data_IF_619326640236
#
_entry.id   IF_619326640236
#
_cell.length_a   1.000
_cell.length_b   1.000
_cell.length_c   1.000
_cell.angle_alpha   90.00
_cell.angle_beta   90.00
_cell.angle_gamma   90.00
#
_symmetry.space_group_name_H-M   'P 1'
#
loop_
_entity.id
_entity.type
_entity.pdbx_description
1 polymer ?
#
# COMPACT_ATOMS: atom_id res chain seq x y z
N UNK A 1 8.39 -5.58 6.31
CA UNK A 1 10.20 -5.64 5.93
C UNK A 1 10.59 -5.10 4.89
N UNK A 2 11.64 -4.49 5.52
CA UNK A 2 12.56 -3.53 4.72
C UNK A 2 13.77 -3.58 4.25
N UNK A 3 14.14 -3.07 3.24
CA UNK A 3 15.84 -2.95 3.39
C UNK A 3 16.47 -1.71 3.95
N UNK A 4 17.40 -1.85 4.89
CA UNK A 4 17.72 -0.09 4.99
C UNK A 4 19.41 -0.83 5.22
N UNK A 5 20.24 0.04 4.66
CA UNK A 5 21.88 0.36 5.08
C UNK A 5 22.75 -1.04 4.95
N UNK A 6 22.01 -2.00 3.79
CA UNK A 6 22.87 -3.20 3.45
C UNK A 6 22.13 -4.35 4.31
N UNK A 7 21.01 -4.32 5.30
CA UNK A 7 20.50 -4.96 6.03
C UNK A 7 18.67 -5.62 5.73
N UNK A 8 18.61 -6.47 5.85
CA UNK A 8 17.14 -6.51 6.22
C UNK A 8 16.15 -7.15 7.38
N UNK A 9 15.30 -5.58 7.52
CA UNK A 9 14.60 -5.57 8.98
C UNK A 9 13.07 -6.61 8.67
N UNK A 10 12.51 -6.79 9.50
CA UNK A 10 11.38 -7.66 9.56
C UNK A 10 10.50 -7.28 10.56
N UNK A 11 9.51 -6.70 10.47
CA UNK A 11 8.56 -6.38 11.16
C UNK A 11 8.09 -7.86 11.93
N UNK A 12 8.21 -8.33 13.05
CA UNK A 12 7.69 -9.52 13.37
C UNK A 12 5.99 -9.34 14.42
N UNK A 13 5.04 -9.47 13.80
CA UNK A 13 4.40 -9.54 14.81
C UNK A 13 3.63 -10.54 15.67
N UNK A 14 3.76 -10.74 16.99
CA UNK A 14 3.36 -9.43 17.83
C UNK A 14 4.05 -8.70 18.36
N UNK A 15 5.91 -8.60 18.51
CA UNK A 15 6.58 -8.65 19.64
C UNK A 15 7.90 -8.19 19.41
N UNK A 16 8.42 -8.07 17.85
CA UNK A 16 9.88 -8.04 17.95
C UNK A 16 10.12 -7.44 16.27
N UNK A 17 11.57 -7.09 16.05
CA UNK A 17 11.65 -6.99 14.78
C UNK A 17 12.79 -7.31 14.66
N UNK A 18 13.33 -7.70 13.60
CA UNK A 18 14.28 -9.42 13.33
C UNK A 18 14.96 -8.59 11.99
N UNK A 19 16.23 -8.02 12.49
CA UNK A 19 17.34 -8.34 11.67
C UNK A 19 17.54 -8.98 10.69
N UNK A 20 17.68 -9.56 9.80
CA UNK A 20 17.90 -11.17 8.99
C UNK A 20 18.95 -10.90 7.93
N UNK A 21 20.05 -11.41 7.70
CA UNK A 21 21.25 -11.64 6.94
C UNK A 21 20.05 -11.72 5.57
N UNK A 22 20.70 -11.16 4.53
CA UNK A 22 19.38 -10.99 3.12
C UNK A 22 20.01 -11.91 1.93
N UNK A 23 21.22 -12.73 2.24
CA UNK A 23 21.78 -13.86 1.67
C UNK A 23 21.43 -15.70 2.10
N UNK A 24 21.21 -15.15 3.23
CA UNK A 24 21.43 -16.78 4.02
C UNK A 24 20.01 -16.76 4.67
N UNK A 25 19.14 -16.22 4.94
CA UNK A 25 17.82 -16.24 5.82
C UNK A 25 17.78 -15.67 7.47
N UNK A 26 19.34 -16.06 7.66
CA UNK A 26 19.79 -16.18 9.27
C UNK A 26 19.24 -14.68 9.87
N UNK A 27 18.85 -15.01 11.05
CA UNK A 27 18.61 -13.97 12.06
C UNK A 27 19.86 -13.27 12.73
N UNK A 28 20.27 -12.45 12.69
CA UNK A 28 21.21 -11.83 12.93
C UNK A 28 21.26 -10.79 14.58
N UNK A 29 19.71 -10.30 14.55
CA UNK A 29 19.36 -9.71 15.70
C UNK A 29 17.75 -9.72 15.86
N UNK A 30 17.90 -9.58 16.82
CA UNK A 30 16.18 -9.48 17.52
C UNK A 30 15.90 -8.15 18.22
N UNK A 31 14.94 -7.17 18.31
CA UNK A 31 14.76 -5.73 18.77
C UNK A 31 12.98 -6.09 18.87
N UNK A 32 13.12 -6.19 20.63
CA UNK A 32 12.05 -6.26 21.14
C UNK A 32 10.47 -4.32 21.35
N UNK A 33 9.79 -4.95 20.05
CA UNK A 33 9.07 -4.02 19.54
C UNK A 33 7.88 -4.31 19.92
N UNK A 34 7.16 -4.00 20.58
CA UNK A 34 5.58 -4.74 20.75
C UNK A 34 4.53 -3.96 19.73
N UNK A 35 3.77 -4.79 18.95
CA UNK A 35 2.49 -4.33 18.11
C UNK A 35 3.44 -3.68 16.70
N UNK A 36 4.84 -3.85 16.66
CA UNK A 36 4.80 -3.56 15.24
C UNK A 36 4.28 -4.03 13.94
N UNK A 37 4.03 -3.72 13.02
CA UNK A 37 3.39 -4.50 11.75
C UNK A 37 4.26 -3.75 10.41
N UNK A 38 3.35 -2.54 10.21
CA UNK A 38 4.39 -1.67 8.60
C UNK A 38 5.70 -1.53 9.00
N UNK A 39 6.33 -1.42 7.92
CA UNK A 39 7.47 -0.71 7.45
C UNK A 39 8.10 -0.54 6.28
N UNK A 40 8.74 0.99 6.30
CA UNK A 40 8.99 1.96 5.07
C UNK A 40 10.47 2.19 5.35
N UNK A 41 11.14 2.57 4.12
CA UNK A 41 12.27 3.48 4.08
C UNK A 41 11.73 5.08 3.85
N UNK A 42 12.01 6.05 4.29
CA UNK A 42 11.82 7.43 4.27
C UNK A 42 13.41 7.85 4.42
N UNK A 43 14.07 8.86 3.31
CA UNK A 43 14.67 9.32 3.13
C UNK A 43 16.08 8.49 4.67
N UNK A 44 16.47 7.21 4.29
CA UNK A 44 17.19 6.70 5.15
C UNK A 44 16.63 6.43 6.15
N UNK A 45 16.01 6.91 6.75
CA UNK A 45 15.33 6.38 8.31
C UNK A 45 14.25 4.96 8.04
N UNK A 46 14.37 4.15 8.95
CA UNK A 46 12.77 3.11 8.88
C UNK A 46 11.66 4.25 9.44
N UNK A 47 10.77 4.10 9.35
CA UNK A 47 9.49 4.14 9.69
C UNK A 47 8.96 3.18 9.99
N UNK A 48 8.14 2.90 11.04
CA UNK A 48 7.19 1.99 11.35
C UNK A 48 5.85 1.93 12.19
N UNK A 49 4.46 0.97 12.15
CA UNK A 49 3.60 1.78 12.94
C UNK A 49 3.68 0.67 14.04
N UNK A 50 2.61 0.97 15.04
CA UNK A 50 1.85 0.59 16.30
C UNK A 50 0.64 0.07 15.97
N UNK A 51 0.87 -1.19 16.06
CA UNK A 51 -0.80 -1.55 15.22
C UNK A 51 -1.60 -0.87 16.63
N UNK A 52 -1.94 -1.41 17.84
CA UNK A 52 -3.04 -1.05 18.78
C UNK A 52 -2.88 0.40 18.87
N UNK A 53 -1.95 0.88 19.32
CA UNK A 53 -1.70 2.49 19.59
C UNK A 53 -1.85 3.18 18.39
N UNK A 54 -2.34 3.03 17.20
CA UNK A 54 -2.73 3.96 15.91
C UNK A 54 -1.25 4.61 15.89
N UNK A 55 0.11 4.56 16.08
CA UNK A 55 0.61 4.91 15.60
C UNK A 55 1.64 4.65 14.57
N UNK A 56 2.16 5.75 13.57
CA UNK A 56 2.71 5.71 12.85
C UNK A 56 4.30 6.96 13.03
N UNK A 57 5.93 6.14 12.92
CA UNK A 57 6.48 6.72 13.85
C UNK A 57 8.24 6.00 13.36
N UNK A 58 9.06 6.93 14.13
CA UNK A 58 10.58 6.54 13.35
C UNK A 58 11.02 5.44 14.44
N UNK A 59 11.63 4.34 13.33
CA UNK A 59 12.45 3.23 14.92
C UNK A 59 13.89 3.47 14.33
N UNK A 60 14.91 3.52 15.44
CA UNK A 60 16.37 3.43 14.76
C UNK A 60 17.07 1.89 15.56
N UNK A 61 16.97 1.61 14.73
CA UNK A 61 17.90 0.08 14.77
C UNK A 61 19.03 -0.07 15.67
N UNK A 62 19.99 1.18 15.55
CA UNK A 62 21.04 1.02 16.21
C UNK A 62 20.57 1.66 18.20
N UNK A 63 19.67 1.94 18.51
CA UNK A 63 19.04 2.73 20.12
C UNK A 63 17.62 1.49 20.37
N UNK A 64 17.35 0.64 19.35
CA UNK A 64 15.78 0.43 19.52
C UNK A 64 14.88 1.27 20.11
N UNK A 65 15.20 2.50 19.78
CA UNK A 65 14.03 3.77 20.56
C UNK A 65 13.02 3.49 19.00
N UNK A 66 11.51 3.77 19.59
CA UNK A 66 10.78 4.14 18.53
C UNK A 66 9.82 5.54 18.78
N UNK A 67 9.79 6.79 18.01
CA UNK A 67 9.60 7.69 18.63
C UNK A 67 8.46 8.10 17.18
N UNK A 68 7.28 8.31 17.98
CA UNK A 68 5.84 8.31 17.38
C UNK A 68 6.30 9.67 16.63
N UNK A 69 5.46 9.95 15.58
CA UNK A 69 5.18 11.43 14.78
C UNK A 69 4.04 11.89 14.35
N UNK A 70 2.74 10.80 14.72
CA UNK A 70 1.42 10.87 14.69
C UNK A 70 0.68 9.98 14.54
N UNK A 71 -0.56 9.99 15.24
CA UNK A 71 -1.42 9.17 15.15
C UNK A 71 -2.00 9.00 13.71
N UNK A 72 -3.48 7.64 13.40
CA UNK A 72 -3.91 7.15 12.77
C UNK A 72 -5.52 7.44 13.42
N UNK A 73 -6.34 7.51 12.64
CA UNK A 73 -8.13 7.25 13.23
C UNK A 73 -8.48 5.77 13.61
N UNK A 74 -7.84 5.16 12.55
CA UNK A 74 -8.29 3.45 12.76
C UNK A 74 -6.42 2.72 13.26
N UNK A 75 -6.31 1.40 13.79
CA UNK A 75 -5.57 0.69 13.86
C UNK A 75 -4.81 0.69 12.77
N UNK A 76 -3.12 1.17 13.08
CA UNK A 76 -1.82 1.34 11.93
C UNK A 76 -1.11 0.36 11.65
N UNK A 77 -1.71 0.13 10.30
CA UNK A 77 -0.74 -1.13 9.96
C UNK A 77 0.52 -1.35 9.00
N UNK A 78 -0.25 -1.76 7.91
CA UNK A 78 1.55 -1.42 6.47
C UNK A 78 1.88 0.40 6.30
N UNK A 79 3.14 0.11 5.68
CA UNK A 79 3.52 1.83 5.23
C UNK A 79 3.76 1.31 3.89
N UNK A 80 4.17 2.57 3.35
CA UNK A 80 4.33 2.63 2.32
C UNK A 80 4.62 4.00 1.71
N UNK A 81 6.16 4.40 1.26
CA UNK A 81 6.74 5.80 1.28
C UNK A 81 6.99 6.04 -0.44
N UNK A 82 5.90 6.84 -0.56
CA UNK A 82 6.18 7.51 -2.33
C UNK A 82 7.55 8.77 -2.06
N UNK A 83 8.69 8.47 -2.73
CA UNK A 83 10.02 10.09 -2.50
C UNK A 83 9.32 10.77 -4.23
N UNK A 84 8.97 10.72 -4.64
CA UNK A 84 8.43 11.52 -5.87
C UNK A 84 7.48 12.81 -5.40
N UNK A 85 6.86 12.03 -4.91
CA UNK A 85 5.45 12.78 -4.40
C UNK A 85 5.37 13.13 -2.59
N UNK A 86 6.13 12.78 -2.09
CA UNK A 86 6.54 12.57 -0.21
C UNK A 86 5.52 12.42 0.33
N UNK A 87 4.15 11.66 -0.50
CA UNK A 87 3.52 10.67 0.09
C UNK A 87 3.78 9.46 0.88
N UNK A 88 3.40 9.25 2.26
CA UNK A 88 3.90 8.02 3.32
C UNK A 88 2.28 7.93 3.18
N UNK A 89 2.09 6.05 2.38
CA UNK A 89 0.84 5.60 2.23
C UNK A 89 0.23 5.03 3.69
N UNK A 90 -0.14 4.95 4.47
CA UNK A 90 -0.59 3.90 5.72
C UNK A 90 -2.36 2.76 5.63
N UNK A 91 -1.61 1.85 5.58
CA UNK A 91 -2.42 0.69 5.47
C UNK A 91 -3.21 0.62 7.07
N UNK A 92 -5.05 0.74 7.56
CA UNK A 92 -5.32 0.90 8.11
C UNK A 92 -6.68 -0.24 8.37
N UNK A 93 -6.88 -0.64 9.63
CA UNK A 93 -7.76 -2.02 9.81
C UNK A 93 -8.85 -1.06 9.15
N UNK A 94 -10.13 -2.49 8.37
CA UNK A 94 -11.01 -1.93 7.72
C UNK A 94 -10.54 -2.18 6.23
N UNK A 95 -9.15 -2.29 5.95
CA UNK A 95 -8.33 -2.57 4.39
C UNK A 95 -8.46 -0.60 3.77
N UNK A 96 -8.58 0.30 4.86
CA UNK A 96 -8.27 1.73 3.94
C UNK A 96 -6.84 1.55 3.86
N UNK A 97 -6.21 2.53 2.87
CA UNK A 97 -5.04 3.08 2.17
C UNK A 97 -5.14 4.72 2.72
N UNK A 98 -4.57 5.16 3.58
CA UNK A 98 -4.58 6.70 3.49
C UNK A 98 -3.26 7.38 3.21
N UNK A 99 -3.05 8.80 2.34
CA UNK A 99 -1.92 9.39 2.00
C UNK A 99 -1.74 10.14 2.98
N UNK A 100 -0.50 10.26 4.09
CA UNK A 100 -0.24 11.45 4.61
C UNK A 100 1.48 11.58 4.30
N UNK A 101 1.11 13.01 4.31
CA UNK A 101 2.67 13.70 4.49
C UNK A 101 3.84 13.13 5.81
N UNK A 102 4.50 13.43 6.03
CA UNK A 102 5.53 12.88 6.72
C UNK A 102 5.33 13.41 8.30
N UNK A 103 4.74 14.89 8.15
CA UNK A 103 4.35 15.53 9.29
C UNK A 103 2.58 14.82 10.41
N UNK A 104 1.89 13.99 9.64
CA UNK A 104 0.61 13.07 9.50
C UNK A 104 -0.36 14.12 9.19
N UNK A 105 -0.47 14.87 8.26
CA UNK A 105 -1.42 15.23 7.32
C UNK A 105 -1.77 14.85 6.82
N UNK A 106 -3.40 14.24 6.68
CA UNK A 106 -3.90 13.34 5.49
C UNK A 106 -3.76 14.29 4.18
N UNK A 107 -3.85 13.49 3.44
CA UNK A 107 -3.81 14.47 2.14
C UNK A 107 -4.62 14.19 0.49
N UNK A 108 -5.77 13.13 1.32
CA UNK A 108 -6.90 13.05 0.65
C UNK A 108 -7.63 11.81 1.04
N UNK A 109 -8.88 11.18 0.47
CA UNK A 109 -9.74 10.25 1.20
C UNK A 109 -8.97 9.11 1.17
N UNK A 110 -7.76 8.76 0.34
CA UNK A 110 -7.49 7.46 0.18
C UNK A 110 -8.03 6.29 -0.74
N UNK A 111 -8.09 5.09 -0.75
CA UNK A 111 -9.18 4.69 -1.12
C UNK A 111 -8.92 2.50 -0.49
N UNK A 112 -9.49 2.10 -0.53
CA UNK A 112 -9.72 0.69 0.03
C UNK A 112 -9.91 -0.72 -1.15
N UNK A 113 -8.50 -1.10 -1.27
CA UNK A 113 -8.75 -2.25 -2.53
C UNK A 113 -9.51 -3.45 -2.37
N UNK A 114 -9.83 -3.81 -1.17
CA UNK A 114 -10.25 -5.12 -0.42
C UNK A 114 -11.97 -4.78 0.11
N UNK A 115 -12.40 -3.38 -0.50
CA UNK A 115 -13.92 -3.37 0.10
C UNK A 115 -14.31 -3.99 -0.81
N UNK A 116 -14.66 -4.56 -1.65
CA UNK A 116 -15.18 -5.62 -2.43
C UNK A 116 -15.46 -6.88 -2.00
N UNK A 117 -14.63 -7.28 -1.76
CA UNK A 117 -14.01 -8.30 -0.55
C UNK A 117 -14.98 -8.87 0.16
N UNK A 118 -16.65 -9.33 -0.21
CA UNK A 118 -17.52 -10.17 0.58
C UNK A 118 -17.03 -11.44 0.52
N UNK A 119 -16.19 -11.41 1.67
CA UNK A 119 -16.00 -13.01 2.28
C UNK A 119 -16.43 -13.78 3.32
N UNK A 120 -17.28 -12.35 4.01
CA UNK A 120 -17.93 -13.14 4.98
C UNK A 120 -17.01 -13.13 6.49
N UNK A 121 -15.97 -12.45 6.40
CA UNK A 121 -14.86 -12.16 7.48
C UNK A 121 -14.74 -10.86 7.32
N UNK A 122 -14.26 -10.25 8.78
CA UNK A 122 -14.18 -9.28 9.50
C UNK A 122 -12.53 -8.73 8.19
N UNK A 123 -12.71 -8.03 7.56
CA UNK A 123 -11.74 -7.24 6.78
C UNK A 123 -10.62 -6.55 7.99
N UNK A 124 -9.71 -7.63 8.51
CA UNK A 124 -8.56 -6.48 9.57
C UNK A 124 -8.07 -5.65 8.67
N UNK A 125 -6.69 -6.00 7.98
CA UNK A 125 -6.16 -4.92 7.78
C UNK A 125 -5.25 -5.20 6.40
N UNK A 126 -4.89 -4.31 5.31
CA UNK A 126 -3.36 -4.16 4.76
C UNK A 126 -2.96 -4.39 5.33
N UNK A 127 -1.45 -5.44 5.68
CA UNK A 127 -0.49 -5.58 6.43
C UNK A 127 0.70 -5.54 5.19
N UNK A 128 0.68 -5.60 4.45
CA UNK A 128 1.89 -5.36 3.76
C UNK A 128 1.71 -4.19 2.47
N UNK A 129 2.37 -3.67 2.15
CA UNK A 129 2.62 -1.98 1.35
C UNK A 129 3.68 -1.69 0.57
N UNK A 130 4.38 -1.73 -0.21
CA UNK A 130 5.19 -1.27 -1.27
C UNK A 130 5.21 -0.28 -1.94
N UNK A 131 6.03 0.40 -2.21
CA UNK A 131 5.81 1.41 -3.61
C UNK A 131 7.03 0.95 -4.37
N UNK A 132 6.53 0.82 -5.63
CA UNK A 132 7.41 0.53 -6.86
C UNK A 132 7.57 1.63 -7.60
N UNK A 133 8.00 2.81 -7.48
CA UNK A 133 7.48 3.84 -8.27
C UNK A 133 6.26 3.83 -9.17
N UNK A 134 6.22 5.41 -9.99
CA UNK A 134 5.24 5.77 -11.07
C UNK A 134 5.33 4.69 -11.91
N UNK A 135 4.22 3.99 -12.28
CA UNK A 135 4.08 3.58 -13.08
C UNK A 135 3.74 3.95 -14.40
N UNK A 136 4.76 3.36 -15.70
CA UNK A 136 4.85 4.40 -16.81
C UNK A 136 3.91 3.39 -18.10
N UNK A 137 2.64 2.49 -17.01
CA UNK A 137 1.79 1.97 -18.25
C UNK A 137 0.63 3.01 -18.40
N UNK A 138 1.24 3.27 -20.04
CA UNK A 138 0.35 4.15 -20.83
C UNK A 138 -0.63 3.18 -20.96
N UNK A 139 -2.04 2.83 -20.28
CA UNK A 139 -3.41 1.89 -20.43
C UNK A 139 -3.77 2.56 -22.29
N UNK A 140 -3.35 1.56 -23.10
CA UNK A 140 -3.53 2.18 -24.61
C UNK A 140 -5.08 2.16 -24.33
N UNK A 141 -5.37 3.75 -24.86
CA UNK A 141 -7.12 3.88 -24.97
C UNK A 141 -7.26 2.75 -25.96
N UNK A 142 -8.86 1.90 -26.03
CA UNK A 142 -9.42 1.54 -27.30
C UNK A 142 -9.90 2.42 -27.68
N UNK A 143 -9.01 2.29 -29.19
CA UNK A 143 -8.99 3.06 -30.17
C UNK A 143 -10.40 3.33 -30.66
N UNK A 144 -11.41 4.26 -30.11
CA UNK A 144 -12.54 4.63 -30.18
C UNK A 144 -13.29 4.32 -32.02
N UNK A 145 -12.71 4.59 -32.78
CA UNK A 145 -12.94 4.62 -34.04
C UNK A 145 -13.02 2.91 -33.92
N UNK A 146 -12.22 1.91 -33.56
CA UNK A 146 -12.43 0.48 -33.88
C UNK A 146 -14.24 0.21 -33.34
N UNK A 147 -14.50 0.67 -32.38
CA UNK A 147 -16.02 0.49 -31.63
C UNK A 147 -17.06 1.39 -32.65
N UNK A 148 -16.35 2.73 -32.43
CA UNK A 148 -18.12 2.93 -33.43
C UNK A 148 -18.07 2.41 -35.16
N UNK A 149 -16.78 2.10 -35.31
CA UNK A 149 -16.83 1.77 -36.65
C UNK A 149 -17.58 -0.18 -36.82
N UNK A 150 -17.10 -0.59 -36.19
CA UNK A 150 -18.36 -2.14 -35.98
C UNK A 150 -19.51 -1.89 -35.30
N UNK A 151 -19.95 -0.57 -34.36
CA UNK A 151 -21.26 -0.13 -34.29
C UNK A 151 -21.76 0.27 -35.41
N UNK A 152 -21.91 1.58 -36.18
CA UNK A 152 -22.60 1.51 -37.39
C UNK A 152 -22.31 0.86 -38.40
N UNK A 153 -21.47 -0.28 -38.51
CA UNK A 153 -21.62 -1.10 -40.04
C UNK A 153 -23.12 -1.97 -39.20
N UNK A 154 -23.04 -2.41 -38.14
CA UNK A 154 -23.96 -3.31 -37.23
C UNK A 154 -25.23 -2.77 -38.12
N UNK A 155 -25.60 -1.40 -37.62
CA UNK A 155 -26.46 -0.37 -37.46
C UNK A 155 -27.49 -0.81 -39.25
N UNK A 156 -26.46 -0.06 -40.04
CA UNK A 156 -26.27 -0.74 -41.69
C UNK A 156 -26.94 -2.09 -41.55
N UNK A 157 -27.30 -3.27 -41.60
CA UNK A 157 -27.22 -4.24 -42.10
C UNK A 157 -28.54 -4.75 -41.28
N UNK A 158 -28.91 -4.10 -40.82
CA UNK A 158 -30.67 -4.17 -40.38
C UNK A 158 -31.42 -3.51 -40.94
N UNK A 159 -31.28 -2.21 -41.83
CA UNK A 159 -32.06 -1.58 -42.44
C UNK A 159 -32.75 -1.90 -44.25
N UNK A 160 -32.81 -3.01 -44.28
CA UNK A 160 -33.40 -3.97 -45.44
C UNK A 160 -34.15 -5.16 -45.68
N UNK A 161 -35.07 -5.20 -45.35
CA UNK A 161 -35.99 -5.68 -45.19
C UNK A 161 -37.40 -4.77 -44.99
N UNK A 162 -38.01 -4.54 -46.78
CA UNK A 162 -39.03 -4.03 -47.12
C UNK A 162 -39.19 -4.22 -48.52
N UNK A 163 -40.45 -4.84 -49.43
CA UNK A 163 -41.84 -5.44 -49.10
C UNK A 163 -41.84 -5.97 -50.39
N UNK A 164 -42.69 -6.82 -50.72
CA UNK A 164 -44.09 -7.43 -51.79
C UNK A 164 -42.97 -8.64 -52.32
N UNK A 165 -43.84 -9.92 -52.52
CA UNK A 165 -45.10 -10.09 -53.43
C UNK A 165 -45.91 -10.61 -52.66
#
# INVERSE_FOLDING_TARGET
>A
MQFAGGKLYHAHWVDNIQQINPVTGAVLATFDQPQVVGMALVGGTIWITHWANQQVGIWDPNTNIFTPVFNTPQLAGALAYDPSAGILWVGQLGGQILPYDLLGNLLGPGFNPIAALNLGVNIDTVDGLTFLGEGTQSVPEPESLALIGLGLVGLIGFRRRSVAT
#
